data_IF_925053167248
#
_entry.id   IF_925053167248
#
_cell.length_a   1.000
_cell.length_b   1.000
_cell.length_c   1.000
_cell.angle_alpha   90.00
_cell.angle_beta   90.00
_cell.angle_gamma   90.00
#
_symmetry.space_group_name_H-M   'P 1'
#
loop_
_entity.id
_entity.type
_entity.pdbx_description
1 polymer ?
#
# COMPACT_ATOMS: atom_id res chain seq x y z
N UNK A 1 -0.99 12.14 1.02
CA UNK A 1 0.50 11.59 1.12
C UNK A 1 1.17 12.99 0.00
N UNK A 2 2.54 13.18 0.82
CA UNK A 2 3.59 13.13 -0.23
C UNK A 2 4.67 12.94 -0.86
N UNK A 3 4.62 12.87 -2.16
CA UNK A 3 5.10 12.02 -3.34
C UNK A 3 6.56 12.45 -3.26
N UNK A 4 7.57 12.15 -3.12
CA UNK A 4 8.87 13.09 -3.37
C UNK A 4 9.55 12.59 -4.34
N UNK A 5 9.53 11.63 -5.01
CA UNK A 5 9.91 10.92 -6.84
C UNK A 5 9.16 10.25 -6.78
N UNK A 6 9.56 9.58 -8.24
CA UNK A 6 9.12 8.89 -8.98
C UNK A 6 9.33 7.78 -10.12
N UNK A 7 9.63 6.73 -10.48
CA UNK A 7 9.57 6.45 -12.04
C UNK A 7 8.35 5.74 -12.72
N UNK A 8 8.49 5.71 -13.56
CA UNK A 8 7.39 4.55 -14.49
C UNK A 8 7.82 2.94 -14.53
N UNK A 9 7.28 2.18 -13.74
CA UNK A 9 7.17 1.13 -13.60
C UNK A 9 7.40 -0.07 -14.55
N UNK A 10 7.10 0.15 -15.75
CA UNK A 10 7.24 -0.81 -16.55
C UNK A 10 6.59 -0.64 -18.17
N UNK A 11 7.04 -0.90 -18.36
CA UNK A 11 6.92 -1.42 -19.98
C UNK A 11 5.68 -0.35 -20.93
N UNK A 12 5.87 -0.08 -21.80
CA UNK A 12 4.93 0.49 -22.59
C UNK A 12 4.20 0.00 -23.35
N UNK A 13 4.61 -1.28 -23.37
CA UNK A 13 3.81 -2.13 -24.51
C UNK A 13 2.83 -2.62 -23.98
N UNK A 14 1.74 -2.56 -24.84
CA UNK A 14 0.21 -2.95 -24.52
C UNK A 14 0.81 -4.43 -24.08
N UNK A 15 -0.24 -4.41 -22.48
CA UNK A 15 -0.17 -5.60 -21.90
C UNK A 15 -0.97 -6.13 -22.19
N UNK A 16 -1.33 -7.89 -22.45
CA UNK A 16 -3.16 -8.42 -22.63
C UNK A 16 -3.11 -8.21 -20.57
N UNK A 17 -4.14 -8.76 -21.21
CA UNK A 17 -5.24 -8.62 -19.67
C UNK A 17 -4.17 -9.35 -18.41
N UNK A 18 -4.02 -10.44 -19.07
CA UNK A 18 -3.02 -11.57 -18.23
C UNK A 18 -1.80 -11.28 -17.47
N UNK A 19 -0.93 -9.87 -18.24
CA UNK A 19 0.11 -9.16 -17.52
C UNK A 19 -0.35 -8.01 -16.59
N UNK A 20 -1.75 -7.93 -16.56
CA UNK A 20 -1.81 -6.68 -16.03
C UNK A 20 -2.00 -7.11 -13.94
N UNK A 21 -1.16 -6.15 -13.43
CA UNK A 21 -1.55 -6.42 -12.10
C UNK A 21 -2.70 -6.65 -11.61
N UNK A 22 -3.12 -7.62 -10.67
CA UNK A 22 -3.86 -7.47 -10.03
C UNK A 22 -4.52 -7.50 -8.54
N UNK A 23 -4.78 -6.11 -7.61
CA UNK A 23 -4.78 -6.10 -6.71
C UNK A 23 -5.62 -7.16 -5.90
N UNK A 24 -5.55 -7.31 -4.71
CA UNK A 24 -3.95 -7.23 -4.14
C UNK A 24 -3.55 -8.33 -3.84
N UNK A 25 -3.48 -9.07 -4.99
CA UNK A 25 -3.21 -10.65 -5.05
C UNK A 25 -1.52 -10.43 -5.53
N UNK A 26 -1.34 -9.86 -6.72
CA UNK A 26 -0.41 -8.99 -7.19
C UNK A 26 0.92 -8.46 -5.89
N UNK A 27 0.23 -7.65 -5.27
CA UNK A 27 1.07 -6.97 -4.05
C UNK A 27 1.33 -8.19 -3.18
N UNK A 28 0.58 -9.00 -2.50
CA UNK A 28 1.20 -9.68 -1.95
C UNK A 28 1.99 -11.25 -2.15
N UNK A 29 1.83 -11.02 -3.81
CA UNK A 29 3.45 -12.09 -4.18
C UNK A 29 4.45 -11.39 -3.87
N UNK A 30 4.52 -9.98 -4.41
CA UNK A 30 5.67 -9.39 -4.61
C UNK A 30 5.83 -9.41 -3.00
N UNK A 31 5.59 -8.83 -1.89
CA UNK A 31 5.58 -8.59 -0.61
C UNK A 31 5.84 -9.95 -0.19
N UNK A 32 5.97 -11.09 -0.48
CA UNK A 32 5.96 -12.56 -0.08
C UNK A 32 6.95 -12.74 -0.92
N UNK A 33 7.08 -12.93 -1.67
CA UNK A 33 8.47 -13.30 -2.97
C UNK A 33 9.63 -12.21 -2.41
N UNK A 34 9.54 -10.83 -2.31
CA UNK A 34 11.11 -10.66 -2.13
C UNK A 34 11.29 -9.89 -0.49
N UNK A 35 10.35 -9.99 0.14
CA UNK A 35 10.23 -9.57 2.15
C UNK A 35 10.30 -8.46 1.75
N UNK A 36 9.02 -7.71 1.10
CA UNK A 36 9.04 -6.05 0.86
C UNK A 36 7.51 -5.51 1.08
N UNK A 37 7.65 -4.38 1.72
CA UNK A 37 6.27 -3.56 2.50
C UNK A 37 5.56 -3.29 1.05
N UNK A 38 4.83 -3.77 0.37
CA UNK A 38 4.21 -2.68 -1.00
C UNK A 38 2.93 -2.11 -0.38
N UNK A 39 2.79 -0.72 -0.76
CA UNK A 39 1.69 0.08 -1.14
C UNK A 39 0.54 0.28 -2.34
N UNK A 40 -0.11 -0.03 -2.28
CA UNK A 40 -1.20 0.33 -3.96
C UNK A 40 -1.77 1.52 -3.48
N UNK A 41 -1.25 2.78 -4.04
CA UNK A 41 -2.38 4.10 -4.01
C UNK A 41 -3.16 4.07 -5.07
N UNK A 42 -4.25 4.20 -5.07
CA UNK A 42 -5.13 4.36 -6.14
C UNK A 42 -6.12 5.21 -6.09
N UNK A 43 -7.09 5.82 -6.78
CA UNK A 43 -8.02 6.45 -6.54
C UNK A 43 -9.22 5.93 -5.84
N UNK A 44 -9.77 4.96 -5.97
CA UNK A 44 -10.56 3.68 -5.09
C UNK A 44 -10.43 3.38 -4.16
N UNK A 45 -8.97 2.64 -3.79
CA UNK A 45 -8.79 1.66 -2.66
C UNK A 45 -7.18 2.09 -2.57
N UNK A 46 -6.68 2.47 -1.65
CA UNK A 46 -5.64 2.57 -1.73
C UNK A 46 -4.86 1.18 -0.36
N UNK A 47 -4.12 0.98 -0.28
CA UNK A 47 -3.13 -0.85 0.52
C UNK A 47 -2.15 -0.87 1.11
N UNK A 48 -1.93 -1.96 1.82
CA UNK A 48 -0.61 -1.93 2.24
C UNK A 48 -0.69 -3.49 2.64
N UNK A 49 0.18 -4.18 1.48
CA UNK A 49 0.47 -5.33 1.59
C UNK A 49 1.72 -6.12 2.17
N UNK A 50 1.77 -6.52 3.86
CA UNK A 50 2.39 -7.30 3.97
C UNK A 50 3.02 -8.33 3.74
N UNK A 51 4.01 -9.26 3.75
CA UNK A 51 4.39 -10.28 3.54
C UNK A 51 3.59 -11.04 4.41
N UNK A 52 2.66 -12.23 3.62
CA UNK A 52 2.04 -13.30 4.16
C UNK A 52 2.68 -14.24 5.39
N UNK A 53 3.95 -14.75 5.17
CA UNK A 53 4.30 -15.71 5.55
C UNK A 53 5.82 -15.47 6.34
N UNK A 54 6.60 -14.43 6.46
CA UNK A 54 7.42 -13.85 7.16
C UNK A 54 6.56 -12.65 7.88
N UNK A 55 7.27 -12.60 9.38
CA UNK A 55 7.41 -11.47 9.99
C UNK A 55 8.16 -10.39 9.79
N UNK A 56 8.10 -9.30 10.84
CA UNK A 56 9.15 -8.27 10.49
C UNK A 56 10.32 -8.78 11.06
N UNK A 57 10.99 -9.15 11.92
CA UNK A 57 11.57 -9.35 12.32
C UNK A 57 12.80 -10.48 11.10
N UNK A 58 12.02 -11.13 9.82
CA UNK A 58 13.16 -12.14 9.41
C UNK A 58 12.80 -11.39 8.16
N UNK A 59 12.83 -9.61 7.87
CA UNK A 59 12.50 -9.20 6.65
C UNK A 59 13.20 -7.94 6.59
N UNK A 60 14.47 -7.61 7.91
CA UNK A 60 15.47 -6.72 7.85
C UNK A 60 16.25 -6.60 6.66
N UNK A 61 16.61 -5.12 6.74
CA UNK A 61 15.89 -3.96 6.77
C UNK A 61 14.73 -3.72 6.26
N UNK A 62 13.58 -3.26 6.63
CA UNK A 62 12.46 -2.95 6.14
C UNK A 62 12.54 -1.80 4.89
N UNK A 63 12.34 -2.69 3.53
CA UNK A 63 12.10 -1.83 2.12
C UNK A 63 11.08 -2.26 2.04
N UNK A 64 10.16 -0.98 0.85
CA UNK A 64 9.12 -0.32 0.81
C UNK A 64 9.01 -0.05 -0.86
N UNK A 65 8.11 -0.73 -1.34
CA UNK A 65 7.96 -0.30 -2.71
C UNK A 65 6.62 0.07 -2.83
N UNK A 66 6.30 1.55 -3.45
CA UNK A 66 4.64 2.11 -3.27
C UNK A 66 4.69 2.19 -4.95
N UNK A 67 3.72 2.04 -5.23
CA UNK A 67 2.92 1.96 -6.75
C UNK A 67 1.83 2.76 -6.55
N UNK A 68 1.31 3.59 -7.71
CA UNK A 68 0.17 4.27 -8.16
C UNK A 68 -0.43 3.52 -9.12
N UNK A 69 -1.71 3.49 -8.81
CA UNK A 69 -2.12 3.41 -10.12
C UNK A 69 -2.99 4.56 -10.73
N UNK A 70 -2.46 4.72 -12.21
CA UNK A 70 -3.13 5.61 -12.81
C UNK A 70 -4.26 5.21 -13.78
N UNK A 71 -5.27 5.92 -14.01
CA UNK A 71 -6.20 5.60 -15.19
C UNK A 71 -6.46 3.95 -15.12
N UNK A 72 -6.72 2.98 -14.13
CA UNK A 72 -6.77 1.92 -13.43
C UNK A 72 -6.09 0.93 -13.95
N UNK A 73 -5.05 0.49 -15.03
CA UNK A 73 -4.44 -0.30 -15.60
C UNK A 73 -2.74 0.11 -15.68
N UNK A 74 -2.27 1.53 -15.30
CA UNK A 74 -0.86 1.69 -15.02
C UNK A 74 -0.17 2.08 -13.76
N UNK A 75 0.79 1.77 -14.02
CA UNK A 75 1.27 1.68 -12.53
C UNK A 75 2.96 2.41 -12.43
N UNK A 76 2.94 3.53 -11.67
CA UNK A 76 4.07 4.09 -11.79
C UNK A 76 4.62 3.86 -10.10
N UNK A 77 6.26 3.52 -9.83
CA UNK A 77 6.67 3.61 -9.01
C UNK A 77 7.02 4.69 -8.21
N UNK A 78 7.18 5.21 -6.62
CA UNK A 78 7.02 6.40 -6.05
C UNK A 78 7.97 6.27 -5.12
N UNK A 79 8.49 7.30 -4.68
CA UNK A 79 9.21 7.54 -3.63
C UNK A 79 8.43 8.41 -2.21
N UNK A 80 7.77 8.15 -1.33
CA UNK A 80 6.84 8.58 -0.07
C UNK A 80 8.29 10.06 0.67
N UNK A 81 7.69 10.93 1.43
CA UNK A 81 8.30 10.66 2.37
C UNK A 81 8.36 10.47 3.77
N UNK A 82 9.36 10.16 4.06
CA UNK A 82 9.86 9.65 5.72
C UNK A 82 8.55 9.95 6.09
N UNK A 83 7.99 8.59 7.26
CA UNK A 83 7.09 8.91 8.31
C UNK A 83 5.15 9.21 7.60
N UNK A 84 5.26 8.58 6.38
CA UNK A 84 4.21 9.24 5.46
C UNK A 84 3.02 7.79 6.35
N UNK A 85 1.74 8.72 5.94
CA UNK A 85 0.65 7.86 6.52
C UNK A 85 0.46 6.70 5.66
N UNK A 86 0.08 5.24 6.48
CA UNK A 86 0.14 4.17 5.47
C UNK A 86 -1.23 3.43 5.48
N UNK A 87 -1.37 3.52 4.41
CA UNK A 87 -2.77 3.22 4.06
C UNK A 87 -3.49 1.62 4.78
N UNK A 88 -4.93 0.91 4.80
CA UNK A 88 -4.89 -0.11 5.59
C UNK A 88 -4.72 -1.29 4.99
N UNK A 89 -4.29 -2.71 5.89
CA UNK A 89 -4.20 -3.63 5.40
C UNK A 89 -5.71 -4.43 4.05
N UNK A 90 -5.75 -5.28 3.85
CA UNK A 90 -7.04 -5.98 3.45
C UNK A 90 -7.52 -6.98 3.89
N UNK A 91 -8.02 -7.28 3.91
CA UNK A 91 -9.29 -8.52 5.08
C UNK A 91 -8.49 -9.65 4.20
N UNK A 92 -7.96 -10.11 2.74
CA UNK A 92 -6.98 -10.62 2.17
C UNK A 92 -5.83 -11.30 3.25
N UNK A 93 -5.31 -10.38 3.63
CA UNK A 93 -4.10 -10.25 4.50
C UNK A 93 -4.35 -10.95 5.99
N UNK A 94 -5.74 -10.42 6.39
CA UNK A 94 -6.08 -11.25 7.62
C UNK A 94 -6.10 -12.30 7.56
N UNK A 95 -6.96 -12.93 6.55
CA UNK A 95 -7.56 -14.07 6.13
C UNK A 95 -6.23 -15.05 6.02
N UNK A 96 -5.46 -15.08 5.14
CA UNK A 96 -4.24 -15.77 4.46
C UNK A 96 -3.06 -15.38 5.70
N UNK A 97 -2.54 -14.25 6.19
CA UNK A 97 -1.05 -14.26 7.02
C UNK A 97 -1.10 -15.57 8.41
N UNK A 98 0.23 -15.95 7.93
CA UNK A 98 0.46 -16.78 9.17
C UNK A 98 0.88 -15.95 10.28
N UNK A 99 1.27 -16.74 11.53
CA UNK A 99 1.12 -15.95 13.24
C UNK A 99 2.41 -15.35 13.12
N UNK A 100 3.09 -15.51 12.26
CA UNK A 100 4.43 -14.56 12.61
C UNK A 100 4.60 -13.63 11.53
N UNK A 101 3.94 -13.55 10.62
CA UNK A 101 3.61 -12.05 9.86
C UNK A 101 2.28 -11.49 10.80
N UNK A 102 1.84 -11.46 11.89
CA UNK A 102 0.96 -10.64 12.29
C UNK A 102 1.75 -9.29 13.25
N UNK A 103 2.48 -9.53 13.35
CA UNK A 103 3.25 -8.82 14.20
C UNK A 103 3.47 -7.33 13.17
N UNK A 104 3.61 -7.61 11.99
CA UNK A 104 3.62 -6.21 11.40
C UNK A 104 2.73 -5.06 11.39
N UNK A 105 1.60 -5.17 11.46
CA UNK A 105 -0.07 -4.26 11.93
C UNK A 105 0.82 -3.34 12.85
N UNK A 106 0.76 -4.43 14.10
CA UNK A 106 1.34 -3.81 15.53
C UNK A 106 2.70 -3.15 15.27
N UNK A 107 3.38 -3.35 14.50
CA UNK A 107 4.52 -2.07 14.30
C UNK A 107 4.41 -1.05 13.45
N UNK A 108 3.34 -1.18 12.50
CA UNK A 108 3.00 -0.05 11.56
C UNK A 108 2.04 0.80 12.80
N UNK A 109 1.49 0.82 13.93
CA UNK A 109 -0.39 1.10 14.22
C UNK A 109 -0.36 2.59 13.67
N UNK A 110 0.80 3.39 14.51
CA UNK A 110 0.61 4.93 14.60
C UNK A 110 0.63 5.05 13.21
N UNK A 111 0.91 4.88 11.80
CA UNK A 111 1.05 4.99 10.75
C UNK A 111 -0.11 4.61 10.17
N UNK A 112 -0.94 3.73 10.67
CA UNK A 112 -2.05 3.12 10.32
C UNK A 112 -3.19 4.46 10.50
N UNK A 113 -2.94 4.66 12.14
CA UNK A 113 -3.51 5.34 12.52
C UNK A 113 -3.89 6.98 11.98
N UNK A 114 -2.82 7.59 10.96
CA UNK A 114 -2.25 9.01 10.77
C UNK A 114 -3.01 8.88 9.60
N UNK A 115 -2.80 7.73 8.88
CA UNK A 115 -3.87 7.68 7.32
C UNK A 115 -5.18 7.66 7.65
N UNK A 116 -5.60 7.26 8.57
CA UNK A 116 -7.07 7.07 8.93
C UNK A 116 -7.55 8.44 9.32
N UNK A 117 -6.82 9.42 10.20
CA UNK A 117 -7.40 10.64 10.48
C UNK A 117 -7.27 11.80 9.73
N UNK A 118 -6.36 11.72 8.57
CA UNK A 118 -6.23 12.36 7.14
C UNK A 118 -7.23 12.17 5.92
N UNK A 119 -7.62 10.82 6.15
CA UNK A 119 -8.54 10.11 5.07
C UNK A 119 -9.64 10.81 5.34
N UNK A 120 -10.35 10.69 6.93
CA UNK A 120 -11.42 11.09 7.42
C UNK A 120 -11.75 12.37 7.19
N UNK A 121 -10.87 13.16 7.46
CA UNK A 121 -11.10 14.71 6.83
C UNK A 121 -11.25 15.20 5.73
N UNK A 122 -10.38 14.21 4.75
CA UNK A 122 -10.30 14.61 3.13
C UNK A 122 -12.08 14.16 2.74
N UNK A 123 -12.78 13.52 3.11
CA UNK A 123 -13.83 12.62 3.06
C UNK A 123 -14.95 13.51 3.41
N UNK A 124 -15.37 14.50 3.92
CA UNK A 124 -15.96 15.03 4.53
C UNK A 124 -17.08 16.56 3.68
N UNK A 125 -17.89 16.43 3.01
CA UNK A 125 -19.03 17.14 1.96
C UNK A 125 -17.71 18.70 2.28
N UNK A 126 -17.96 19.35 1.17
CA UNK A 126 -17.48 20.34 1.31
C UNK A 126 -18.85 21.66 2.09
N UNK A 127 -19.92 21.02 1.87
CA UNK A 127 -21.05 21.79 2.49
C UNK A 127 -21.23 21.41 4.09
N UNK A 128 -20.31 20.70 4.85
CA UNK A 128 -20.68 20.34 6.23
C UNK A 128 -19.47 21.45 6.28
N UNK A 129 -19.52 22.21 7.65
CA UNK A 129 -19.18 22.62 8.14
C UNK A 129 -18.71 21.92 9.62
N UNK A 130 -17.38 21.85 9.72
CA UNK A 130 -16.82 20.42 10.67
C UNK A 130 -15.93 21.73 11.44
N UNK A 131 -15.84 22.29 11.38
CA UNK A 131 -14.89 23.24 12.02
C UNK A 131 -15.21 24.03 13.41
N UNK A 132 -16.74 24.10 13.36
CA UNK A 132 -17.94 24.49 14.53
C UNK A 132 -17.84 23.57 15.61
#
# INVERSE_FOLDING_TARGET
MEIVGFEECWNTSPAYETHYMIMPLTGYLIASKFRVIVHCLSHEQSMTCFPLWKGPEECQPHRTITLVNVNGNHYMSVFLKENYPMPPTTPYWNAHRNSSASAWKAMYRSRFELYNQLTSRSFVPPWINIDD
#
